data_IF_896717611827
#
_entry.id   IF_896717611827
#
_cell.length_a   1.000
_cell.length_b   1.000
_cell.length_c   1.000
_cell.angle_alpha   90.00
_cell.angle_beta   90.00
_cell.angle_gamma   90.00
#
_symmetry.space_group_name_H-M   'P 1'
#
loop_
_entity.id
_entity.type
_entity.pdbx_description
1 polymer ?
#
# COMPACT_ATOMS: atom_id res chain seq x y z
N UNK A 1 7.00 6.79 23.45
CA UNK A 1 6.26 5.58 22.60
C UNK A 1 6.79 5.92 21.17
N UNK A 2 5.47 6.75 20.33
CA UNK A 2 6.25 7.14 18.93
C UNK A 2 7.25 7.67 18.35
N UNK A 3 8.35 8.56 19.58
CA UNK A 3 9.56 9.41 19.62
C UNK A 3 9.98 7.92 19.85
N UNK A 4 10.22 7.21 20.77
CA UNK A 4 11.02 6.05 21.10
C UNK A 4 11.22 4.61 20.23
N UNK A 5 10.17 4.66 19.30
CA UNK A 5 9.68 3.87 18.28
C UNK A 5 9.34 2.56 19.10
N UNK A 6 8.59 2.70 20.00
CA UNK A 6 7.94 1.22 20.27
C UNK A 6 5.50 1.64 20.59
N UNK A 7 5.79 1.64 19.03
CA UNK A 7 4.38 1.49 18.54
C UNK A 7 3.42 0.74 19.23
N UNK A 8 3.51 -0.60 19.69
CA UNK A 8 2.70 -1.45 19.73
C UNK A 8 2.66 -0.96 21.16
N UNK A 9 3.13 -1.03 22.03
CA UNK A 9 2.88 -0.32 23.49
C UNK A 9 2.38 1.24 23.59
N UNK A 10 2.57 2.27 22.62
CA UNK A 10 1.43 3.48 22.36
C UNK A 10 0.34 2.96 22.05
N UNK A 11 -0.57 1.72 21.53
CA UNK A 11 -1.37 1.39 20.82
C UNK A 11 -2.05 0.94 22.64
N UNK A 12 -1.22 0.21 23.23
CA UNK A 12 -1.84 -0.49 24.33
C UNK A 12 -2.55 0.78 25.25
N UNK A 13 -1.49 2.06 24.99
CA UNK A 13 -1.44 3.50 26.19
C UNK A 13 -3.09 4.16 25.23
N UNK A 14 -3.10 4.13 24.28
CA UNK A 14 -4.48 4.90 23.34
C UNK A 14 -6.03 4.08 23.82
N UNK A 15 -5.56 2.69 23.73
CA UNK A 15 -6.57 1.87 24.39
C UNK A 15 -7.10 2.33 25.71
N UNK A 16 -6.74 1.99 26.26
CA UNK A 16 -6.63 2.71 27.76
C UNK A 16 -7.24 3.66 28.16
N UNK A 17 -7.07 4.82 27.35
CA UNK A 17 -7.52 6.29 27.18
C UNK A 17 -8.89 5.72 26.52
N UNK A 18 -9.15 5.41 25.58
CA UNK A 18 -10.43 5.15 24.80
C UNK A 18 -11.40 4.10 25.77
N UNK A 19 -11.20 3.56 26.71
CA UNK A 19 -11.75 2.66 27.08
C UNK A 19 -12.46 3.38 28.58
N UNK A 20 -12.08 4.80 28.42
CA UNK A 20 -12.12 5.42 29.83
C UNK A 20 -12.98 7.03 29.24
N UNK A 21 -12.70 7.23 28.12
CA UNK A 21 -12.70 8.35 27.26
C UNK A 21 -12.92 8.07 25.37
N UNK A 22 -13.90 6.99 25.60
CA UNK A 22 -14.26 6.46 24.05
C UNK A 22 -14.62 7.95 22.82
N UNK A 23 -14.69 9.06 23.29
CA UNK A 23 -15.02 10.22 22.29
C UNK A 23 -13.84 11.21 22.26
N UNK A 24 -12.52 10.35 22.76
CA UNK A 24 -11.37 11.15 22.63
C UNK A 24 -10.68 10.79 20.91
N UNK A 25 -11.53 11.78 19.74
CA UNK A 25 -10.49 11.69 18.60
C UNK A 25 -9.44 11.16 18.16
N UNK A 26 -8.35 12.33 19.09
CA UNK A 26 -7.13 12.08 19.25
C UNK A 26 -6.41 10.97 19.61
N UNK A 27 -7.03 10.38 20.53
CA UNK A 27 -6.12 8.76 20.83
C UNK A 27 -6.99 7.45 20.14
N UNK A 28 -8.32 7.94 19.46
CA UNK A 28 -8.48 7.05 18.50
C UNK A 28 -8.08 7.17 16.85
N UNK A 29 -7.59 8.51 16.65
CA UNK A 29 -6.34 8.39 15.87
C UNK A 29 -5.34 8.10 15.73
N UNK A 30 -4.77 8.40 16.50
CA UNK A 30 -3.12 7.80 16.85
C UNK A 30 -3.34 6.29 16.86
N UNK A 31 -4.24 5.32 17.35
CA UNK A 31 -4.19 4.27 17.77
C UNK A 31 -4.60 3.65 16.19
N UNK A 32 -5.55 4.30 15.53
CA UNK A 32 -5.79 3.96 14.19
C UNK A 32 -4.71 4.03 13.39
N UNK A 33 -3.90 5.20 13.00
CA UNK A 33 -2.60 5.20 12.19
C UNK A 33 -1.41 4.18 12.78
N UNK A 34 -1.24 3.81 14.31
CA UNK A 34 -0.27 3.10 14.81
C UNK A 34 -0.41 1.35 14.39
N UNK A 35 -1.61 0.88 14.20
CA UNK A 35 -2.48 -0.12 14.20
C UNK A 35 -2.34 -0.10 12.68
N UNK A 36 -2.58 0.25 11.81
CA UNK A 36 -2.24 0.53 10.45
C UNK A 36 -0.61 0.23 9.99
N UNK A 37 0.27 0.82 10.75
CA UNK A 37 1.77 1.14 10.31
C UNK A 37 2.28 -0.51 10.74
N UNK A 38 1.63 -0.88 11.98
CA UNK A 38 1.88 -2.18 12.33
C UNK A 38 1.47 -3.40 11.96
N UNK A 39 0.38 -2.85 10.79
CA UNK A 39 -0.45 -4.33 9.99
C UNK A 39 -1.53 -4.90 10.92
N UNK A 40 -1.49 -4.26 12.30
CA UNK A 40 -2.79 -4.91 12.98
C UNK A 40 -4.20 -4.29 12.63
N UNK A 41 -4.48 -5.21 11.49
CA UNK A 41 -5.90 -4.64 10.68
C UNK A 41 -6.80 -5.38 11.77
N UNK A 42 -6.99 -6.10 12.02
CA UNK A 42 -8.19 -6.39 12.87
C UNK A 42 -8.45 -5.73 14.38
N UNK A 43 -7.14 -5.45 15.07
CA UNK A 43 -7.58 -4.06 16.03
C UNK A 43 -7.93 -3.18 15.84
N UNK A 44 -7.17 -2.16 14.26
CA UNK A 44 -7.99 -0.88 13.74
C UNK A 44 -9.35 -1.27 13.59
N UNK A 45 -10.13 -2.28 13.13
CA UNK A 45 -11.70 -2.53 13.01
C UNK A 45 -11.56 -2.19 14.17
N UNK A 46 -11.60 -2.58 15.30
CA UNK A 46 -12.14 -3.48 16.43
C UNK A 46 -12.01 -2.07 17.67
N UNK A 47 -11.27 -1.68 17.56
CA UNK A 47 -10.47 -0.34 18.06
C UNK A 47 -11.96 0.98 17.68
N UNK A 48 -12.14 1.45 16.99
CA UNK A 48 -13.37 2.04 16.28
C UNK A 48 -14.61 1.51 16.71
N UNK A 49 -14.63 -0.16 16.22
CA UNK A 49 -15.76 -0.82 16.56
C UNK A 49 -16.48 -0.65 18.20
N UNK A 50 -15.20 -0.42 19.27
CA UNK A 50 -15.57 -0.64 20.43
C UNK A 50 -15.82 1.39 20.89
N UNK A 51 -15.66 1.94 20.74
CA UNK A 51 -16.15 3.08 20.86
C UNK A 51 -17.13 3.85 19.76
N UNK A 52 -17.23 3.22 18.93
CA UNK A 52 -18.11 3.44 17.95
C UNK A 52 -19.69 4.09 18.54
N UNK A 53 -20.49 2.91 19.10
CA UNK A 53 -21.63 3.58 19.79
C UNK A 53 -21.75 4.85 20.35
N UNK A 54 -20.46 5.13 20.99
CA UNK A 54 -20.37 6.69 22.02
C UNK A 54 -20.33 8.11 20.82
N UNK A 55 -20.41 7.55 19.44
CA UNK A 55 -19.88 8.82 18.66
C UNK A 55 -21.83 8.68 17.85
N UNK A 56 -22.58 9.49 18.48
CA UNK A 56 -23.77 9.79 18.45
C UNK A 56 -23.96 10.64 17.21
N UNK A 57 -24.74 11.29 16.60
CA UNK A 57 -25.13 12.57 15.42
C UNK A 57 -24.96 14.10 15.70
N UNK A 58 -25.14 13.80 17.08
CA UNK A 58 -24.38 15.11 17.69
C UNK A 58 -23.31 15.58 18.37
N UNK A 59 -22.26 14.51 18.53
CA UNK A 59 -21.13 14.37 18.79
C UNK A 59 -19.41 15.23 17.37
N UNK A 60 -19.52 16.22 17.80
CA UNK A 60 -18.67 16.21 16.69
C UNK A 60 -17.49 15.82 15.93
N UNK A 61 -17.48 15.51 14.40
CA UNK A 61 -16.87 14.81 13.75
C UNK A 61 -17.04 13.27 14.01
N UNK A 62 -17.97 13.33 14.35
CA UNK A 62 -18.81 11.33 14.63
C UNK A 62 -18.77 11.14 13.05
N UNK A 63 -19.33 11.64 11.64
CA UNK A 63 -19.09 11.47 10.46
C UNK A 63 -17.99 10.61 9.92
N UNK A 64 -16.75 11.43 10.27
CA UNK A 64 -15.24 11.20 10.24
C UNK A 64 -15.07 9.65 10.77
N UNK A 65 -15.45 9.36 12.39
CA UNK A 65 -15.07 8.42 12.96
C UNK A 65 -15.97 7.14 12.12
N UNK A 66 -17.41 7.27 11.71
CA UNK A 66 -17.85 6.72 10.63
C UNK A 66 -16.72 5.92 9.89
N UNK A 67 -16.35 7.12 9.02
CA UNK A 67 -15.18 6.84 7.80
C UNK A 67 -14.00 6.10 8.78
N UNK A 68 -13.63 6.11 9.40
CA UNK A 68 -12.55 5.25 10.32
C UNK A 68 -12.80 4.05 10.14
N UNK A 69 -14.26 3.61 10.93
CA UNK A 69 -14.86 2.43 10.90
C UNK A 69 -14.88 1.09 9.80
N UNK A 70 -15.48 2.50 8.36
CA UNK A 70 -15.69 2.03 7.48
C UNK A 70 -14.33 1.53 6.88
N UNK A 71 -12.99 2.08 6.83
CA UNK A 71 -11.55 1.77 6.60
C UNK A 71 -11.30 0.82 7.15
N UNK A 72 -11.49 0.44 8.34
CA UNK A 72 -11.46 -1.17 9.04
C UNK A 72 -12.21 -2.20 8.90
N UNK A 73 -13.67 -1.87 8.26
CA UNK A 73 -14.30 -3.22 7.56
C UNK A 73 -13.28 -3.37 6.69
N UNK A 74 -13.31 -2.32 5.59
CA UNK A 74 -12.59 -2.58 4.06
C UNK A 74 -11.08 -3.51 4.31
N UNK A 75 -10.23 -3.14 4.81
CA UNK A 75 -9.21 -3.82 5.84
C UNK A 75 -9.21 -5.28 6.04
N UNK A 76 -10.45 -5.46 6.67
CA UNK A 76 -10.52 -6.62 7.04
C UNK A 76 -11.37 -7.81 6.29
N UNK A 77 -12.02 -7.24 4.70
CA UNK A 77 -12.33 -7.93 3.92
C UNK A 77 -14.10 -8.02 3.84
N UNK A 78 -14.50 -7.01 4.90
CA UNK A 78 -16.13 -6.87 5.00
C UNK A 78 -16.55 -5.52 4.21
N UNK A 79 -16.36 -5.74 2.86
CA UNK A 79 -16.56 -4.46 2.05
C UNK A 79 -18.02 -4.26 1.90
N UNK A 80 -18.65 -4.77 1.57
CA UNK A 80 -20.53 -4.24 1.70
C UNK A 80 -20.51 -3.28 2.89
N UNK A 81 -20.23 -3.75 4.14
CA UNK A 81 -20.88 -3.26 5.04
C UNK A 81 -19.56 -1.93 4.95
N UNK A 82 -18.39 -2.15 4.66
CA UNK A 82 -17.65 -0.93 4.81
C UNK A 82 -18.17 0.18 3.91
N UNK A 83 -18.55 -0.17 2.38
CA UNK A 83 -19.09 0.85 1.85
C UNK A 83 -20.42 1.10 1.96
N UNK A 84 -21.30 0.70 2.57
CA UNK A 84 -22.85 1.09 3.14
C UNK A 84 -22.70 2.65 4.19
N UNK A 85 -21.22 1.89 5.27
CA UNK A 85 -21.03 2.83 6.07
C UNK A 85 -20.14 4.30 5.12
N UNK A 86 -19.54 4.17 4.72
CA UNK A 86 -19.07 5.28 3.80
C UNK A 86 -19.43 6.04 3.37
N UNK A 87 -20.71 5.61 3.07
CA UNK A 87 -21.47 5.93 1.93
C UNK A 87 -23.16 6.97 3.04
N UNK A 88 -22.98 6.49 4.11
CA UNK A 88 -23.75 7.19 4.94
C UNK A 88 -23.09 8.18 5.84
N UNK A 89 -21.24 7.83 5.59
CA UNK A 89 -20.75 9.09 6.23
C UNK A 89 -20.51 10.14 5.15
N UNK A 90 -20.32 9.89 4.10
CA UNK A 90 -20.55 10.79 3.00
C UNK A 90 -22.20 11.34 2.36
N UNK A 91 -22.94 10.85 3.22
CA UNK A 91 -24.45 11.62 3.08
C UNK A 91 -24.39 12.31 3.97
N UNK A 92 -23.54 12.22 5.08
CA UNK A 92 -23.44 13.84 5.77
C UNK A 92 -22.62 14.89 5.69
N UNK A 93 -21.28 14.56 5.00
CA UNK A 93 -20.15 15.05 4.95
C UNK A 93 -19.51 14.77 3.42
N UNK A 94 -20.13 15.07 2.28
CA UNK A 94 -19.15 14.91 1.24
C UNK A 94 -18.14 15.12 0.82
N UNK A 95 -17.97 16.20 1.95
CA UNK A 95 -15.91 16.34 1.37
C UNK A 95 -14.86 15.47 2.08
N UNK A 96 -15.85 14.83 3.23
CA UNK A 96 -15.12 13.63 3.77
C UNK A 96 -13.83 12.25 2.63
N UNK A 97 -12.69 13.01 2.55
CA UNK A 97 -11.94 12.30 1.53
C UNK A 97 -11.64 10.63 1.89
N UNK A 98 -11.93 10.56 3.67
CA UNK A 98 -11.10 9.15 4.42
C UNK A 98 -12.67 8.45 3.89
N UNK A 99 -13.54 8.63 3.50
CA UNK A 99 -14.88 7.83 3.14
C UNK A 99 -14.91 7.48 1.99
N UNK A 100 -14.10 8.51 1.06
CA UNK A 100 -13.90 8.45 -0.39
C UNK A 100 -13.27 7.43 -0.58
N UNK A 101 -11.83 7.40 -0.01
CA UNK A 101 -10.93 6.86 0.48
C UNK A 101 -11.39 5.25 0.38
N UNK A 102 -12.24 4.68 1.27
CA UNK A 102 -12.89 3.49 1.55
C UNK A 102 -13.32 3.15 0.54
N UNK A 103 -14.30 3.97 -0.02
CA UNK A 103 -15.03 3.64 -1.40
C UNK A 103 -14.20 3.41 -2.26
N UNK A 104 -13.09 4.10 -2.61
CA UNK A 104 -12.08 3.59 -3.75
C UNK A 104 -11.71 2.21 -3.80
N UNK A 105 -10.71 2.05 -2.10
CA UNK A 105 -10.30 0.88 -1.71
C UNK A 105 -11.24 -0.79 -1.84
N UNK A 106 -12.49 -0.41 -1.96
CA UNK A 106 -13.66 -1.63 -1.90
C UNK A 106 -13.96 -1.78 -3.57
N UNK A 107 -14.40 -1.03 -4.19
CA UNK A 107 -14.03 -1.23 -5.50
C UNK A 107 -12.92 -1.47 -6.29
N UNK A 108 -11.26 -0.97 -5.60
CA UNK A 108 -10.03 -1.89 -6.21
C UNK A 108 -9.90 -3.33 -5.43
N UNK A 109 -10.19 -3.20 -4.17
CA UNK A 109 -9.88 -5.01 -3.56
C UNK A 109 -10.86 -5.96 -4.37
N UNK A 110 -12.22 -5.20 -4.37
CA UNK A 110 -13.60 -6.16 -5.17
C UNK A 110 -13.39 -6.21 -6.85
N UNK A 111 -12.43 -5.84 -7.49
CA UNK A 111 -12.03 -5.50 -8.71
C UNK A 111 -13.12 -4.81 -9.26
N UNK A 112 -14.04 -4.08 -9.42
CA UNK A 112 -15.29 -3.36 -9.79
C UNK A 112 -14.68 -1.84 -10.67
N UNK A 113 -13.94 -2.18 -10.89
CA UNK A 113 -12.47 -1.25 -11.67
C UNK A 113 -13.94 -0.27 -12.65
N UNK A 114 -14.92 -0.78 -13.28
CA UNK A 114 -15.69 0.40 -13.83
C UNK A 114 -16.49 1.27 -12.70
N UNK A 115 -16.95 0.40 -11.81
CA UNK A 115 -17.49 1.35 -10.69
C UNK A 115 -16.62 2.86 -10.03
N UNK A 116 -15.10 1.94 -9.42
CA UNK A 116 -14.43 2.88 -9.05
C UNK A 116 -13.97 4.19 -10.00
N UNK A 117 -13.80 3.97 -11.42
CA UNK A 117 -13.70 4.87 -11.90
C UNK A 117 -14.63 5.83 -12.34
N UNK A 118 -16.04 5.74 -12.70
CA UNK A 118 -17.32 6.16 -12.25
C UNK A 118 -17.13 7.02 -10.91
N UNK A 119 -17.33 6.30 -9.96
CA UNK A 119 -17.25 6.79 -8.51
C UNK A 119 -16.26 8.03 -8.12
N UNK A 120 -14.65 7.98 -8.83
CA UNK A 120 -13.65 8.45 -8.61
C UNK A 120 -14.07 10.39 -9.53
N UNK A 121 -14.44 9.95 -10.72
CA UNK A 121 -14.45 10.87 -11.53
C UNK A 121 -16.17 11.64 -11.07
N UNK A 122 -17.25 11.05 -10.42
CA UNK A 122 -18.48 12.04 -9.78
C UNK A 122 -18.18 12.55 -8.91
N UNK A 123 -16.71 12.37 -7.96
CA UNK A 123 -16.79 12.96 -6.26
C UNK A 123 -15.60 13.39 -6.70
N UNK A 124 -14.67 13.90 -7.86
CA UNK A 124 -13.61 14.58 -7.98
C UNK A 124 -13.55 15.72 -7.11
N UNK A 125 -14.46 17.04 -7.72
CA UNK A 125 -14.52 17.99 -6.59
C UNK A 125 -14.96 18.10 -5.18
N UNK A 126 -15.10 17.02 -4.73
CA UNK A 126 -15.43 16.82 -2.89
C UNK A 126 -14.13 16.44 -2.40
N UNK A 127 -12.83 16.04 -2.99
CA UNK A 127 -12.06 15.69 -2.22
C UNK A 127 -10.90 15.92 -2.92
N UNK A 128 -10.63 16.47 -4.41
CA UNK A 128 -9.68 16.95 -4.96
C UNK A 128 -8.37 18.34 -3.96
N UNK A 129 -9.13 18.57 -3.38
CA UNK A 129 -8.44 19.73 -2.45
C UNK A 129 -8.08 19.44 -1.07
N UNK A 130 -8.54 17.73 -0.43
CA UNK A 130 -8.34 17.51 1.09
C UNK A 130 -6.72 17.56 0.80
N UNK A 131 -5.83 17.71 1.97
CA UNK A 131 -4.16 18.28 2.09
C UNK A 131 -4.13 16.86 2.09
N UNK A 132 -4.02 15.85 2.85
CA UNK A 132 -3.05 14.66 3.51
C UNK A 132 -3.83 13.57 1.91
N UNK A 133 -5.23 13.59 1.99
CA UNK A 133 -5.67 12.42 0.89
C UNK A 133 -5.84 12.06 -0.60
N UNK A 134 -5.76 13.74 -0.91
CA UNK A 134 -5.75 14.01 -2.64
C UNK A 134 -5.15 13.32 -3.12
N UNK A 135 -4.01 12.69 -3.00
CA UNK A 135 -3.01 12.47 -4.11
C UNK A 135 -3.38 10.94 -4.10
N UNK A 136 -3.68 10.55 -2.76
CA UNK A 136 -3.97 8.90 -2.43
C UNK A 136 -5.03 8.57 -3.33
N UNK A 137 -5.85 9.81 -2.95
CA UNK A 137 -7.24 9.16 -4.04
C UNK A 137 -7.18 9.25 -5.56
N UNK A 138 -6.20 10.06 -6.19
CA UNK A 138 -5.95 10.04 -7.64
C UNK A 138 -4.72 8.60 -7.93
N UNK A 139 -3.91 8.14 -6.83
CA UNK A 139 -3.32 7.10 -6.98
C UNK A 139 -4.07 5.46 -6.81
N UNK A 140 -5.37 5.79 -6.16
CA UNK A 140 -6.37 4.61 -6.39
C UNK A 140 -7.05 4.80 -7.54
N UNK A 141 -7.34 5.84 -8.47
CA UNK A 141 -7.90 6.35 -9.47
C UNK A 141 -6.97 5.95 -10.80
N UNK A 142 -5.53 5.95 -10.63
CA UNK A 142 -4.41 5.71 -11.54
C UNK A 142 -4.77 3.96 -11.53
N UNK A 143 -4.88 3.45 -10.40
CA UNK A 143 -4.88 2.02 -10.42
C UNK A 143 -5.57 1.28 -11.16
N UNK A 144 -6.90 1.87 -10.94
CA UNK A 144 -7.55 1.38 -11.91
C UNK A 144 -7.97 1.02 -13.44
N UNK A 145 -6.59 2.07 -14.05
CA UNK A 145 -6.44 2.57 -15.09
C UNK A 145 -5.29 1.20 -15.46
N UNK A 146 -4.08 1.24 -14.42
CA UNK A 146 -3.46 -0.37 -14.77
C UNK A 146 -4.04 -1.69 -14.77
N UNK A 147 -5.04 -1.72 -13.94
CA UNK A 147 -5.91 -2.68 -13.68
C UNK A 147 -6.65 -3.20 -14.97
N UNK A 148 -6.99 -2.49 -15.70
CA UNK A 148 -7.54 -2.28 -17.30
C UNK A 148 -6.57 -2.17 -17.91
N UNK A 149 -5.39 -1.92 -17.61
CA UNK A 149 -3.99 -1.97 -18.93
C UNK A 149 -3.90 -0.74 -19.69
N UNK A 150 -5.15 0.27 -19.24
CA UNK A 150 -5.23 1.93 -19.75
C UNK A 150 -4.02 2.26 -19.17
N UNK A 151 -2.46 2.10 -19.78
CA UNK A 151 -1.41 2.86 -19.22
C UNK A 151 -1.22 4.77 -19.16
N UNK A 152 -1.71 5.06 -20.57
CA UNK A 152 -1.65 5.92 -20.96
C UNK A 152 -2.42 7.13 -19.87
N UNK A 153 -3.83 6.58 -19.52
CA UNK A 153 -4.58 7.59 -19.17
C UNK A 153 -4.23 7.33 -17.11
N UNK A 154 -3.58 6.39 -17.02
CA UNK A 154 -3.07 5.68 -15.79
C UNK A 154 -1.37 7.32 -15.54
N UNK A 155 -0.70 7.04 -16.22
CA UNK A 155 0.47 8.29 -16.63
C UNK A 155 -0.05 9.68 -16.44
N UNK A 156 -1.37 10.02 -16.89
CA UNK A 156 -1.87 11.19 -17.30
C UNK A 156 -2.54 11.89 -16.17
N UNK A 157 -2.80 11.08 -14.99
CA UNK A 157 -3.05 11.16 -13.46
C UNK A 157 -2.09 11.42 -12.79
N UNK A 158 -0.87 10.85 -13.08
CA UNK A 158 0.39 10.50 -12.61
C UNK A 158 1.28 11.84 -12.67
N UNK A 159 1.22 12.69 -13.59
CA UNK A 159 1.86 13.77 -14.21
C UNK A 159 1.16 14.55 -14.18
N UNK A 160 -0.08 14.64 -14.11
CA UNK A 160 -0.93 15.95 -13.79
C UNK A 160 -1.29 16.05 -12.23
N UNK A 161 -1.49 15.15 -11.48
CA UNK A 161 -2.02 14.70 -10.15
C UNK A 161 -1.09 14.67 -8.86
N UNK A 162 -0.38 13.06 -9.09
CA UNK A 162 0.35 12.59 -8.04
C UNK A 162 1.83 12.77 -8.17
N UNK A 163 2.57 13.35 -9.16
CA UNK A 163 3.57 13.80 -9.41
C UNK A 163 3.62 15.12 -8.16
N UNK A 164 2.98 16.19 -9.29
CA UNK A 164 3.36 17.32 -8.58
C UNK A 164 2.74 17.61 -7.23
N UNK A 165 1.88 16.74 -6.53
CA UNK A 165 1.89 16.78 -5.03
C UNK A 165 2.66 16.28 -4.48
N UNK A 166 3.68 15.35 -4.70
CA UNK A 166 4.73 14.56 -3.63
C UNK A 166 5.93 15.73 -4.03
N UNK A 167 5.81 16.21 -5.34
CA UNK A 167 7.11 17.53 -5.27
C UNK A 167 6.74 18.49 -4.23
N UNK A 168 5.84 18.69 -4.16
CA UNK A 168 4.87 19.90 -2.93
C UNK A 168 5.35 19.70 -1.99
N UNK A 169 4.67 18.77 -1.27
CA UNK A 169 4.21 18.01 0.35
C UNK A 169 5.56 17.61 0.88
N UNK A 170 6.50 16.45 -0.09
CA UNK A 170 7.23 16.36 0.41
C UNK A 170 6.84 15.02 1.55
N UNK A 171 5.63 15.01 1.21
CA UNK A 171 4.64 13.80 2.37
C UNK A 171 5.13 12.51 2.56
N UNK A 172 5.30 11.50 3.61
CA UNK A 172 6.13 9.98 2.95
C UNK A 172 4.58 9.29 2.22
N UNK A 173 3.44 9.83 2.48
CA UNK A 173 2.61 8.97 1.79
C UNK A 173 2.41 9.22 -0.13
N UNK A 174 3.10 10.31 -0.01
CA UNK A 174 2.68 11.06 -1.46
C UNK A 174 3.72 10.28 -2.10
N UNK A 175 5.07 10.08 -1.04
CA UNK A 175 6.11 9.54 -1.86
C UNK A 175 6.59 7.77 -1.90
N UNK A 176 5.35 6.91 -1.08
CA UNK A 176 5.05 5.52 -1.26
C UNK A 176 4.10 5.95 -2.09
N UNK A 177 3.17 6.79 -2.72
CA UNK A 177 2.21 6.74 -3.54
C UNK A 177 3.11 6.46 -4.93
N UNK A 178 4.04 7.37 -5.53
CA UNK A 178 4.65 7.52 -6.29
C UNK A 178 5.62 6.91 -6.93
N UNK A 179 6.38 5.97 -5.75
CA UNK A 179 6.78 4.87 -6.13
C UNK A 179 6.17 3.55 -6.53
N UNK A 180 5.26 3.01 -5.82
CA UNK A 180 3.80 2.24 -5.91
C UNK A 180 3.63 2.28 -7.49
N UNK A 181 3.23 3.81 -7.67
CA UNK A 181 2.56 3.67 -8.78
C UNK A 181 3.78 3.18 -10.30
N UNK A 182 4.47 4.17 -10.46
CA UNK A 182 5.56 3.63 -10.96
C UNK A 182 6.20 2.57 -11.00
N UNK A 183 6.65 1.84 -9.92
CA UNK A 183 6.73 0.34 -10.25
C UNK A 183 5.66 -0.71 -10.64
N UNK A 184 4.56 -0.59 -10.36
CA UNK A 184 3.64 -1.56 -11.13
C UNK A 184 3.46 -1.05 -12.26
N UNK A 185 3.26 0.35 -13.16
CA UNK A 185 3.60 0.37 -14.61
C UNK A 185 4.96 -0.58 -14.89
N UNK A 186 6.53 -0.17 -14.44
CA UNK A 186 6.98 -0.86 -14.82
C UNK A 186 7.33 -2.37 -14.60
N UNK A 187 6.66 -2.45 -14.20
CA UNK A 187 6.03 -4.57 -13.86
C UNK A 187 5.32 -4.88 -15.49
N UNK A 188 4.57 -3.64 -15.32
CA UNK A 188 3.50 -3.59 -16.81
C UNK A 188 4.48 -3.83 -18.20
N UNK A 189 5.39 -2.94 -17.75
CA UNK A 189 6.21 -2.74 -19.00
C UNK A 189 6.29 -1.90 -20.03
N UNK A 190 5.54 -0.61 -18.57
CA UNK A 190 5.43 0.73 -19.50
C UNK A 190 6.98 1.46 -19.22
N UNK A 191 6.97 2.54 -20.92
CA UNK A 191 8.38 3.20 -20.36
C UNK A 191 8.14 4.76 -20.02
N UNK A 192 9.15 4.80 -18.45
CA UNK A 192 8.64 6.02 -17.72
C UNK A 192 9.42 6.56 -17.63
N UNK A 193 10.00 6.75 -18.96
CA UNK A 193 11.24 7.98 -19.26
C UNK A 193 11.37 8.73 -17.95
N UNK A 194 12.02 9.89 -17.78
CA UNK A 194 12.75 10.51 -16.31
C UNK A 194 12.41 10.48 -15.43
N UNK A 195 10.74 9.75 -15.34
CA UNK A 195 9.64 10.10 -13.85
C UNK A 195 10.80 9.77 -12.75
N UNK A 196 11.61 8.24 -12.70
CA UNK A 196 12.31 7.74 -12.04
C UNK A 196 13.07 8.35 -11.16
N UNK A 197 13.81 9.65 -12.12
CA UNK A 197 14.71 10.66 -11.41
C UNK A 197 14.24 11.98 -10.54
N UNK A 198 12.85 12.10 -10.79
CA UNK A 198 11.84 12.83 -9.89
C UNK A 198 11.93 12.69 -8.44
N UNK A 199 11.51 11.25 -8.34
CA UNK A 199 10.98 10.64 -7.01
C UNK A 199 12.28 10.59 -6.55
N UNK A 200 13.35 9.72 -7.34
CA UNK A 200 14.50 9.52 -6.22
C UNK A 200 15.03 11.14 -5.72
N UNK A 201 14.92 12.53 -6.22
CA UNK A 201 15.59 13.29 -6.16
C UNK A 201 14.87 13.56 -4.93
N UNK A 202 13.35 13.08 -4.76
CA UNK A 202 13.17 13.70 -3.41
C UNK A 202 13.69 12.22 -2.02
N UNK A 203 13.86 10.90 -2.49
CA UNK A 203 13.88 9.61 -1.38
C UNK A 203 15.12 9.60 -0.98
N UNK A 204 16.11 10.15 -1.93
CA UNK A 204 17.82 10.28 -1.52
C UNK A 204 18.27 10.64 -0.43
N UNK A 205 17.54 11.50 0.19
CA UNK A 205 17.45 12.40 1.63
C UNK A 205 17.06 11.07 2.89
N UNK A 206 16.30 10.08 2.53
CA UNK A 206 15.57 9.16 3.47
C UNK A 206 16.00 8.21 3.57
N UNK A 207 17.30 7.57 2.81
CA UNK A 207 17.83 6.19 2.80
C UNK A 207 18.72 5.93 4.01
N UNK A 208 18.61 6.58 5.01
CA UNK A 208 19.04 6.03 6.41
C UNK A 208 18.04 6.14 7.56
N UNK A 209 16.97 6.70 7.29
CA UNK A 209 15.54 6.94 8.10
C UNK A 209 14.97 5.92 8.57
N UNK A 210 15.17 5.28 8.08
CA UNK A 210 14.69 3.37 8.10
C UNK A 210 13.64 3.47 9.83
N UNK A 211 12.40 4.08 9.59
CA UNK A 211 11.47 4.31 10.75
C UNK A 211 10.54 3.30 10.42
N UNK A 212 10.11 3.17 9.26
CA UNK A 212 8.85 1.73 8.78
C UNK A 212 10.05 1.43 7.81
N UNK A 213 9.99 0.04 7.87
CA UNK A 213 10.43 -0.82 6.78
C UNK A 213 9.48 -0.26 5.31
N UNK A 214 8.03 -0.80 5.47
CA UNK A 214 7.49 -0.19 4.44
C UNK A 214 7.72 0.78 3.47
N UNK A 215 7.92 1.89 4.16
CA UNK A 215 8.40 3.33 3.17
C UNK A 215 10.09 2.49 2.82
N UNK A 216 11.14 2.30 3.36
CA UNK A 216 12.36 1.42 2.88
C UNK A 216 12.58 0.82 1.62
N UNK A 217 11.21 0.09 1.73
CA UNK A 217 10.99 -0.27 0.43
C UNK A 217 11.03 0.25 -0.76
N UNK A 218 9.66 1.53 -0.66
CA UNK A 218 9.35 2.00 -1.61
C UNK A 218 10.36 3.22 -1.64
N UNK A 219 11.14 3.42 -1.13
CA UNK A 219 12.26 4.43 -1.25
C UNK A 219 13.12 3.61 -1.99
N UNK A 220 13.37 2.39 -2.18
CA UNK A 220 14.53 1.18 -2.76
C UNK A 220 14.03 1.20 -4.18
N UNK A 221 12.51 1.10 -4.37
CA UNK A 221 11.79 1.00 -5.71
C UNK A 221 12.65 2.40 -6.92
N UNK A 222 12.82 3.73 -6.03
CA UNK A 222 12.79 4.54 -6.66
C UNK A 222 14.59 5.01 -6.88
N UNK A 223 15.24 4.06 -6.29
CA UNK A 223 16.69 4.16 -6.89
C UNK A 223 17.09 2.85 -7.22
N UNK A 224 15.93 1.85 -7.91
CA UNK A 224 16.06 0.75 -8.76
C UNK A 224 15.40 1.62 -9.97
N UNK A 225 14.63 1.91 -10.22
CA UNK A 225 13.92 2.60 -11.24
C UNK A 225 14.56 3.68 -12.01
N UNK A 226 15.58 4.16 -11.10
CA UNK A 226 16.51 5.10 -11.86
C UNK A 226 17.57 4.73 -11.96
N UNK A 227 18.13 3.57 -11.72
CA UNK A 227 19.57 2.81 -11.68
C UNK A 227 20.38 2.98 -11.19
N UNK A 228 19.97 4.17 -10.10
CA UNK A 228 20.90 5.05 -8.87
C UNK A 228 21.06 3.63 -7.77
N UNK A 229 22.53 3.28 -8.14
CA UNK A 229 23.22 1.67 -7.28
C UNK A 229 23.98 2.18 -6.33
N UNK A 230 24.34 3.47 -6.08
CA UNK A 230 25.05 4.45 -4.96
C UNK A 230 23.92 4.18 -3.85
N UNK A 231 22.78 5.15 -4.02
CA UNK A 231 21.35 5.22 -3.23
C UNK A 231 20.46 3.76 -3.13
N UNK A 232 20.42 2.80 -4.03
CA UNK A 232 20.59 1.51 -3.45
C UNK A 232 21.59 0.94 -2.30
N UNK A 233 22.63 0.64 -2.85
CA UNK A 233 23.62 -0.09 -1.31
C UNK A 233 23.60 0.85 -0.40
N UNK A 234 23.79 2.15 -0.27
CA UNK A 234 23.55 2.86 0.68
C UNK A 234 22.08 2.38 1.71
N UNK A 235 20.74 2.67 1.01
CA UNK A 235 19.76 2.16 2.02
C UNK A 235 20.17 0.85 2.33
N UNK A 236 20.55 -0.49 1.77
CA UNK A 236 20.25 -1.75 2.28
C UNK A 236 21.68 -1.82 2.89
N UNK A 237 22.86 -0.94 2.99
CA UNK A 237 23.84 -1.10 3.86
C UNK A 237 23.39 -0.64 5.35
N UNK A 238 22.93 0.53 5.52
CA UNK A 238 22.56 0.95 6.61
C UNK A 238 21.65 0.40 7.28
N UNK A 239 20.45 0.19 6.85
CA UNK A 239 19.63 -0.95 7.36
C UNK A 239 20.14 -2.35 7.58
N UNK A 240 21.25 -2.74 6.73
CA UNK A 240 21.90 -3.86 7.51
C UNK A 240 22.83 -3.66 8.95
N UNK A 241 23.35 -2.51 8.92
CA UNK A 241 24.10 -2.20 10.17
C UNK A 241 23.47 -1.90 11.21
N UNK A 242 22.11 -1.36 10.96
CA UNK A 242 20.80 -1.03 12.14
C UNK A 242 20.03 -2.70 12.50
N UNK A 243 19.71 -3.29 11.72
CA UNK A 243 19.42 -4.44 12.05
C UNK A 243 20.36 -5.88 12.78
N UNK A 244 21.91 -5.32 12.78
CA UNK A 244 22.63 -6.25 13.76
C UNK A 244 22.43 -5.37 15.43
N UNK A 245 21.94 -4.52 15.44
CA UNK A 245 22.08 -3.66 16.72
C UNK A 245 21.43 -4.20 17.84
N UNK A 246 21.21 -4.86 18.53
CA UNK A 246 20.71 -4.61 19.71
C UNK A 246 19.30 -3.17 19.92
N UNK A 247 18.20 -3.65 19.70
CA UNK A 247 17.41 -2.60 20.16
C UNK A 247 16.05 -2.85 19.95
N UNK A 248 15.45 -1.99 20.81
CA UNK A 248 13.86 -2.46 21.07
C UNK A 248 12.94 -1.82 19.87
N UNK A 249 13.54 -1.33 19.09
CA UNK A 249 12.39 -0.54 17.57
C UNK A 249 11.98 -2.12 16.96
N UNK A 250 10.37 -1.88 16.89
CA UNK A 250 9.97 -3.25 16.84
C UNK A 250 9.90 -3.04 15.24
N UNK A 251 9.99 -2.16 14.03
CA UNK A 251 10.37 -2.40 12.98
C UNK A 251 11.32 -2.78 12.97
N UNK A 252 12.67 -2.49 13.23
CA UNK A 252 13.93 -2.68 13.20
C UNK A 252 14.07 -4.29 13.89
N UNK A 253 13.50 -4.89 14.33
CA UNK A 253 13.28 -6.43 14.93
C UNK A 253 13.03 -6.80 13.88
N UNK A 254 11.96 -6.56 13.29
CA UNK A 254 11.44 -7.40 11.51
C UNK A 254 12.20 -7.45 10.40
N UNK A 255 13.42 -6.52 10.57
CA UNK A 255 14.53 -6.61 9.35
C UNK A 255 14.82 -7.75 9.13
N UNK A 256 15.97 -8.02 9.83
CA UNK A 256 16.27 -9.31 9.26
C UNK A 256 15.28 -10.57 8.57
N UNK A 257 14.30 -10.86 9.13
CA UNK A 257 13.45 -11.14 8.85
C UNK A 257 12.55 -11.48 7.57
N UNK A 258 12.24 -10.03 7.64
CA UNK A 258 11.03 -9.51 6.13
C UNK A 258 11.57 -8.44 5.75
N UNK A 259 12.03 -7.62 6.52
CA UNK A 259 12.75 -6.16 5.93
C UNK A 259 13.84 -6.69 4.59
N UNK A 260 14.71 -6.69 4.97
CA UNK A 260 16.19 -7.14 4.13
C UNK A 260 15.73 -8.31 2.91
N UNK A 261 15.25 -9.19 3.13
CA UNK A 261 14.54 -10.27 2.44
C UNK A 261 13.95 -9.61 1.47
N UNK A 262 12.90 -8.79 1.60
CA UNK A 262 11.90 -7.98 0.70
C UNK A 262 13.05 -6.72 -0.08
N UNK A 263 13.64 -6.00 0.47
CA UNK A 263 14.35 -5.30 -0.18
C UNK A 263 14.94 -5.87 -1.09
N UNK A 264 15.97 -7.27 -0.89
CA UNK A 264 16.35 -7.85 -1.32
C UNK A 264 16.32 -8.55 -2.53
N UNK A 265 14.67 -9.15 -2.31
CA UNK A 265 14.24 -9.51 -3.30
C UNK A 265 13.79 -8.41 -4.71
N UNK A 266 13.46 -7.21 -3.89
CA UNK A 266 13.62 -6.00 -5.31
C UNK A 266 14.73 -6.21 -6.12
N UNK A 267 15.82 -6.09 -5.51
CA UNK A 267 17.45 -5.95 -6.09
C UNK A 267 17.68 -6.70 -7.23
N UNK A 268 17.03 -8.21 -6.50
CA UNK A 268 17.81 -9.47 -7.36
C UNK A 268 16.45 -9.70 -8.54
N UNK A 269 15.43 -8.99 -8.55
CA UNK A 269 14.57 -9.15 -9.81
C UNK A 269 14.66 -7.91 -10.58
N UNK A 270 15.31 -6.69 -10.40
CA UNK A 270 16.04 -5.61 -11.15
C UNK A 270 17.07 -6.24 -11.56
N UNK A 271 18.02 -7.25 -11.07
CA UNK A 271 19.03 -7.48 -11.79
C UNK A 271 18.95 -8.66 -12.77
N UNK A 272 17.44 -8.62 -13.34
CA UNK A 272 17.41 -10.18 -14.01
C UNK A 272 17.18 -11.63 -13.48
N UNK A 273 17.18 -11.78 -11.81
CA UNK A 273 17.42 -12.93 -11.19
C UNK A 273 16.42 -13.41 -10.61
N UNK A 274 15.52 -13.47 -11.34
CA UNK A 274 13.89 -13.58 -11.08
C UNK A 274 13.92 -15.13 -10.03
N UNK A 275 14.52 -16.05 -10.18
CA UNK A 275 15.12 -17.37 -9.27
C UNK A 275 15.10 -16.94 -7.98
N UNK A 276 15.94 -15.85 -7.69
CA UNK A 276 16.45 -15.36 -6.45
C UNK A 276 15.42 -15.02 -5.81
N UNK A 277 14.64 -13.97 -6.80
CA UNK A 277 13.75 -13.05 -6.28
C UNK A 277 12.74 -13.90 -5.36
N UNK A 278 12.06 -14.98 -6.11
CA UNK A 278 10.99 -15.88 -5.60
C UNK A 278 11.76 -16.50 -4.56
N UNK A 279 12.95 -16.83 -3.90
CA UNK A 279 13.28 -17.99 -3.47
C UNK A 279 13.43 -16.79 -1.75
N UNK A 280 13.80 -15.64 -2.12
CA UNK A 280 13.47 -14.31 -0.81
C UNK A 280 11.75 -14.49 -0.75
N UNK A 281 10.91 -14.19 -1.66
CA UNK A 281 9.64 -13.37 -1.15
C UNK A 281 9.13 -14.29 -0.93
N UNK A 282 8.87 -15.49 -1.69
CA UNK A 282 7.80 -16.86 -1.12
C UNK A 282 8.07 -17.00 -0.03
N UNK A 283 8.52 -17.47 1.26
CA UNK A 283 8.25 -17.83 2.56
C UNK A 283 8.03 -16.37 2.79
N UNK A 284 8.28 -15.34 2.99
CA UNK A 284 7.71 -14.29 3.87
C UNK A 284 6.36 -13.75 3.29
N UNK A 285 5.89 -14.17 1.90
CA UNK A 285 4.55 -13.22 1.63
C UNK A 285 3.02 -12.94 2.28
N UNK A 286 3.18 -14.14 3.31
CA UNK A 286 2.04 -13.91 4.25
C UNK A 286 2.24 -13.07 5.35
N UNK A 287 3.84 -12.52 6.19
CA UNK A 287 4.41 -12.03 6.71
C UNK A 287 4.48 -10.84 6.45
N UNK A 288 4.10 -10.39 5.39
CA UNK A 288 4.66 -8.96 4.85
C UNK A 288 3.34 -7.71 5.42
N UNK A 289 1.89 -8.24 6.02
CA UNK A 289 1.43 -7.33 6.70
C UNK A 289 1.66 -6.83 8.15
N UNK A 290 3.10 -7.85 8.78
CA UNK A 290 3.38 -7.10 9.56
C UNK A 290 4.26 -5.57 9.43
N UNK A 291 4.48 -5.33 8.06
CA UNK A 291 5.14 -3.89 7.79
C UNK A 291 4.08 -2.67 7.40
N UNK A 292 2.38 -3.07 7.85
CA UNK A 292 1.60 -2.08 7.67
C UNK A 292 1.49 -2.01 6.60
N UNK A 293 0.81 -0.72 6.37
CA UNK A 293 -0.09 -0.09 5.10
C UNK A 293 -1.01 -0.63 4.53
N UNK A 294 -1.60 -0.51 3.39
CA UNK A 294 -3.17 -1.06 3.42
C UNK A 294 -3.42 -2.40 2.32
N UNK A 295 -4.09 -3.48 2.02
CA UNK A 295 -4.14 -4.17 1.02
C UNK A 295 -3.96 -3.79 -0.08
N UNK A 296 -4.38 -2.90 -0.55
CA UNK A 296 -4.37 -2.05 -2.04
C UNK A 296 -2.75 -2.15 -2.03
N UNK A 297 -2.12 -0.91 -1.18
CA UNK A 297 -0.72 -0.77 -1.23
C UNK A 297 0.28 -1.82 -1.17
N UNK A 298 0.25 -2.99 -0.46
CA UNK A 298 0.96 -4.37 -0.28
C UNK A 298 0.86 -4.77 -1.52
N UNK A 299 0.07 -4.89 -2.42
CA UNK A 299 -0.43 -5.81 -3.64
C UNK A 299 0.91 -5.57 -4.72
N UNK A 300 1.55 -4.57 -4.54
CA UNK A 300 2.82 -4.49 -5.43
C UNK A 300 3.83 -5.35 -5.04
N UNK A 301 3.97 -5.76 -3.96
CA UNK A 301 4.70 -7.13 -3.16
C UNK A 301 4.39 -8.51 -3.85
N UNK A 302 3.09 -8.69 -3.92
CA UNK A 302 2.49 -9.51 -4.37
C UNK A 302 2.54 -9.97 -6.14
N UNK A 303 2.55 -8.70 -6.84
CA UNK A 303 2.86 -8.72 -7.99
C UNK A 303 4.20 -8.77 -8.47
N UNK A 304 5.24 -8.44 -7.63
CA UNK A 304 6.54 -8.62 -7.62
C UNK A 304 6.79 -10.13 -7.71
N UNK A 305 6.06 -10.65 -7.01
CA UNK A 305 6.85 -12.56 -6.81
C UNK A 305 5.99 -12.83 -7.95
N UNK A 306 4.54 -12.43 -8.84
CA UNK A 306 4.28 -13.04 -9.55
C UNK A 306 4.76 -12.87 -10.69
N UNK A 307 5.37 -11.64 -11.06
CA UNK A 307 6.20 -11.23 -11.97
C UNK A 307 7.25 -12.11 -11.83
N UNK A 308 8.22 -12.26 -10.80
CA UNK A 308 9.61 -13.31 -10.77
C UNK A 308 9.25 -14.32 -11.24
N UNK A 309 8.31 -14.94 -10.81
CA UNK A 309 7.76 -16.36 -10.53
C UNK A 309 7.31 -16.31 -12.43
N UNK A 310 6.71 -15.41 -12.86
CA UNK A 310 6.51 -15.67 -14.14
C UNK A 310 7.55 -15.79 -15.21
N UNK A 311 8.74 -15.15 -14.77
CA UNK A 311 10.22 -14.91 -15.65
C UNK A 311 10.99 -15.73 -14.78
N UNK A 312 10.77 -16.70 -14.16
CA UNK A 312 12.23 -17.47 -13.54
C UNK A 312 12.29 -18.43 -14.73
N UNK A 313 13.34 -19.53 -15.02
CA UNK A 313 13.93 -19.81 -15.84
C UNK A 313 13.55 -21.60 -15.08
N UNK A 314 13.48 -21.57 -14.01
CA UNK A 314 12.61 -23.04 -13.53
C UNK A 314 11.34 -23.19 -13.20
N UNK A 315 10.72 -24.42 -14.32
CA UNK A 315 9.96 -24.68 -14.05
C UNK A 315 8.83 -24.72 -13.23
N UNK A 316 9.38 -25.10 -11.56
CA UNK A 316 8.68 -25.21 -10.72
C UNK A 316 8.25 -24.03 -10.20
N UNK A 317 9.26 -23.08 -10.48
CA UNK A 317 8.55 -21.66 -10.29
C UNK A 317 7.54 -20.77 -11.11
N UNK A 318 7.99 -21.22 -12.39
CA UNK A 318 6.83 -21.07 -13.40
C UNK A 318 5.40 -22.09 -13.15
N UNK A 319 5.36 -22.93 -12.31
CA UNK A 319 4.10 -23.16 -12.10
C UNK A 319 3.45 -22.79 -10.65
N UNK A 320 4.55 -22.53 -9.66
CA UNK A 320 3.97 -21.50 -8.45
C UNK A 320 3.74 -20.04 -9.27
N UNK A 321 3.82 -19.61 -10.08
CA UNK A 321 3.54 -18.56 -10.40
C UNK A 321 1.97 -18.26 -10.86
N UNK A 322 1.53 -20.19 -11.80
CA UNK A 322 0.06 -20.39 -12.10
C UNK A 322 -0.92 -20.51 -10.75
N UNK A 323 0.31 -20.87 -9.59
CA UNK A 323 -0.62 -21.40 -8.49
C UNK A 323 -1.10 -19.52 -7.56
N UNK A 324 -0.04 -19.17 -7.82
CA UNK A 324 -0.25 -17.63 -7.37
C UNK A 324 -1.25 -17.21 -7.79
N UNK A 325 -0.93 -16.77 -9.27
CA UNK A 325 -2.30 -16.51 -9.93
C UNK A 325 -3.97 -17.06 -9.43
N UNK A 326 -4.06 -18.35 -9.44
CA UNK A 326 -4.92 -18.86 -8.87
C UNK A 326 -5.67 -18.56 -7.47
N UNK A 327 -4.29 -18.34 -6.93
CA UNK A 327 -4.74 -17.48 -5.32
C UNK A 327 -5.14 -16.47 -5.36
N UNK A 328 -4.49 -15.54 -6.50
CA UNK A 328 -5.02 -13.98 -6.25
C UNK A 328 -6.83 -13.96 -7.30
N UNK A 329 -7.28 -14.88 -8.67
CA UNK A 329 -8.17 -14.90 -9.15
C UNK A 329 -9.39 -15.36 -8.32
N UNK A 330 -9.14 -16.20 -7.43
CA UNK A 330 -10.53 -16.42 -5.94
C UNK A 330 -10.44 -15.39 -5.54
N UNK A 331 -9.48 -14.66 -4.61
CA UNK A 331 -9.98 -13.16 -4.33
C UNK A 331 -9.90 -11.89 -4.95
N UNK A 332 -9.74 -12.00 -5.87
CA UNK A 332 -10.00 -10.89 -7.04
C UNK A 332 -10.55 -11.49 -8.51
N UNK A 333 -12.37 -12.28 -8.42
CA UNK A 333 -12.31 -12.64 -9.54
C UNK A 333 -13.27 -11.89 -10.83
N UNK A 334 -12.79 -10.69 -10.36
CA UNK A 334 -13.17 -9.54 -11.72
C UNK A 334 -11.73 -9.61 -11.73
N UNK A 335 -10.60 -9.66 -12.01
CA UNK A 335 -9.49 -8.28 -12.13
C UNK A 335 -9.06 -8.71 -13.60
N UNK A 336 -9.11 -7.98 -14.35
CA UNK A 336 -8.49 -7.85 -16.22
C UNK A 336 -7.03 -7.98 -15.58
N UNK A 337 -6.29 -7.51 -14.45
CA UNK A 337 -4.86 -7.86 -15.09
C UNK A 337 -4.26 -8.99 -14.68
N UNK A 338 -5.35 -9.88 -13.55
CA UNK A 338 -4.84 -11.16 -12.90
C UNK A 338 -5.32 -12.21 -14.39
N UNK A 339 -6.30 -11.85 -15.12
CA UNK A 339 -6.47 -12.52 -16.18
C UNK A 339 -5.63 -12.66 -17.29
N UNK A 340 -4.99 -11.02 -17.96
CA UNK A 340 -3.95 -10.91 -18.57
C UNK A 340 -2.49 -11.63 -18.31
N UNK A 341 -2.37 -11.83 -16.63
CA UNK A 341 -1.01 -12.59 -16.45
C UNK A 341 -1.30 -13.90 -16.66
N UNK A 342 -2.81 -14.58 -16.33
CA UNK A 342 -2.99 -16.10 -16.67
C UNK A 342 -3.07 -16.51 -18.31
N UNK A 343 -3.42 -15.25 -19.18
CA UNK A 343 -2.83 -15.59 -20.38
C UNK A 343 -1.57 -15.81 -20.86
N UNK A 344 -0.76 -14.55 -20.42
CA UNK A 344 0.98 -14.53 -20.42
C UNK A 344 1.48 -16.34 -19.72
N UNK A 345 0.93 -16.48 -18.53
CA UNK A 345 1.18 -17.79 -17.60
C UNK A 345 1.28 -18.60 -18.84
N UNK A 346 0.16 -18.70 -19.56
CA UNK A 346 -0.53 -20.10 -20.30
C UNK A 346 0.38 -20.03 -21.98
N UNK A 347 0.88 -18.74 -22.25
CA UNK A 347 1.05 -18.89 -23.85
C UNK A 347 3.00 -19.38 -23.61
N UNK A 348 3.04 -18.81 -22.54
CA UNK A 348 5.27 -19.45 -22.24
C UNK A 348 4.98 -20.99 -22.31
N UNK A 349 4.08 -22.10 -21.49
CA UNK A 349 4.18 -22.88 -21.37
C UNK A 349 3.75 -23.43 -22.86
N UNK A 350 2.84 -23.08 -23.82
CA UNK A 350 2.91 -23.56 -24.94
C UNK A 350 4.31 -23.16 -25.89
N UNK A 351 4.88 -23.27 -26.00
CA UNK A 351 6.28 -22.21 -26.06
C UNK A 351 7.34 -23.26 -25.94
N UNK A 352 7.14 -24.20 -24.99
CA UNK A 352 8.36 -25.08 -24.08
C UNK A 352 7.25 -26.75 -24.25
#
# INVERSE_FOLDING_TARGET
FFISRQLPKACDLWEQILQSHPTDLLALKFSQDAYFYLGYQIQMRDSVARVYPFWTPDVPLSSYVKGYYSFGLMETNLFDRAEELACEALAINRTDAWSVHTIAHVNEMKAEVKKGLEFMKETETNWKNSDMLACHNYWHWALYFIEKGEYEAALTIYDNHIAPRCLSSGSMLDIVDNCSMLYRLHLEGVKLGDRWNNVLNITKKHTKDHVLLFNDVHILMSSLGAKDHKTTDELLTTLQELAKAPCEDHELSLAPGLGLPLCQAFVEFENGNCDKAVDLLYPIRYQLIQLGGSNAQRDVFSQLLIHAALNSKSQAKQNLARCLLRERDGMRPNSPMTERLIRRAAAVHSMA
#
